data_IF_355701019233
#
_entry.id   IF_355701019233
#
_cell.length_a   1.000
_cell.length_b   1.000
_cell.length_c   1.000
_cell.angle_alpha   90.00
_cell.angle_beta   90.00
_cell.angle_gamma   90.00
#
_symmetry.space_group_name_H-M   'P 1'
#
loop_
_entity.id
_entity.type
_entity.pdbx_description
1 polymer ?
#
# COMPACT_ATOMS: atom_id res chain seq x y z
N UNK A 1 -28.53 7.47 2.70
CA UNK A 1 -29.17 7.58 3.60
C UNK A 1 -29.23 6.96 5.15
N UNK A 2 -28.98 5.57 4.24
CA UNK A 2 -28.76 4.26 5.16
C UNK A 2 -27.60 4.33 6.33
N UNK A 3 -26.12 5.07 5.44
CA UNK A 3 -24.90 4.89 6.23
C UNK A 3 -24.99 5.69 7.45
N UNK A 4 -25.60 6.61 7.69
CA UNK A 4 -25.14 7.56 9.08
C UNK A 4 -25.64 6.57 10.49
N UNK A 5 -26.81 5.87 10.17
CA UNK A 5 -27.63 5.15 11.20
C UNK A 5 -26.60 3.50 12.13
N UNK A 6 -25.77 3.40 11.20
CA UNK A 6 -24.47 1.94 11.67
C UNK A 6 -23.97 2.59 11.99
N UNK A 7 -23.12 3.43 12.00
CA UNK A 7 -22.00 4.04 12.33
C UNK A 7 -21.29 4.00 13.78
N UNK A 8 -22.50 4.08 14.87
CA UNK A 8 -22.79 4.17 16.47
C UNK A 8 -22.96 2.85 16.73
N UNK A 9 -23.35 1.97 15.84
CA UNK A 9 -22.75 0.48 15.89
C UNK A 9 -21.96 -0.21 15.54
N UNK A 10 -21.18 0.63 14.49
CA UNK A 10 -19.98 -0.65 14.42
C UNK A 10 -18.73 -0.16 14.86
N UNK A 11 -19.50 1.49 15.68
CA UNK A 11 -17.71 1.58 16.66
C UNK A 11 -18.11 0.90 17.55
N UNK A 12 -19.43 0.75 18.14
CA UNK A 12 -19.69 -0.20 19.24
C UNK A 12 -18.79 -1.72 19.50
N UNK A 13 -19.13 -2.17 17.89
CA UNK A 13 -18.65 -3.41 17.48
C UNK A 13 -16.48 -3.32 17.48
N UNK A 14 -16.45 -2.11 17.07
CA UNK A 14 -15.13 -2.10 16.82
C UNK A 14 -14.54 -1.96 18.70
N UNK A 15 -15.31 -1.81 19.74
CA UNK A 15 -14.55 -1.59 20.45
C UNK A 15 -15.10 -2.80 21.64
N UNK A 16 -15.40 -4.00 20.76
CA UNK A 16 -16.12 -5.13 21.61
C UNK A 16 -14.76 -6.07 22.46
N UNK A 17 -14.80 -6.36 23.67
CA UNK A 17 -13.44 -6.89 24.30
C UNK A 17 -13.22 -8.50 23.77
N UNK A 18 -14.09 -8.66 22.44
CA UNK A 18 -13.41 -9.85 21.46
C UNK A 18 -12.98 -9.65 20.29
N UNK A 19 -11.56 -10.51 19.86
CA UNK A 19 -10.81 -9.83 18.95
C UNK A 19 -11.39 -10.46 17.78
N UNK A 20 -12.50 -11.50 18.04
CA UNK A 20 -12.83 -11.85 16.34
C UNK A 20 -14.20 -10.80 16.27
N UNK A 21 -14.38 -10.27 17.14
CA UNK A 21 -15.75 -9.40 16.62
C UNK A 21 -15.13 -8.33 16.03
N UNK A 22 -14.45 -7.73 16.95
CA UNK A 22 -13.41 -6.45 16.33
C UNK A 22 -12.99 -6.75 14.71
N UNK A 23 -12.71 -8.21 14.52
CA UNK A 23 -11.73 -8.58 13.66
C UNK A 23 -13.29 -8.75 12.52
N UNK A 24 -14.13 -9.26 12.54
CA UNK A 24 -15.56 -9.03 11.70
C UNK A 24 -16.08 -7.44 11.13
N UNK A 25 -15.62 -6.41 12.05
CA UNK A 25 -16.06 -5.29 11.74
C UNK A 25 -15.39 -4.63 11.10
N UNK A 26 -13.95 -4.72 10.73
CA UNK A 26 -12.83 -4.17 9.79
C UNK A 26 -13.17 -3.94 8.39
N UNK A 27 -13.67 -5.52 7.57
CA UNK A 27 -14.36 -5.19 6.80
C UNK A 27 -15.79 -4.21 5.97
N UNK A 28 -16.04 -3.92 6.93
CA UNK A 28 -17.48 -3.21 6.74
C UNK A 28 -17.03 -1.56 7.24
N UNK A 29 -16.17 -1.36 7.96
CA UNK A 29 -15.10 -0.20 7.74
C UNK A 29 -14.86 0.22 6.33
N UNK A 30 -13.95 -0.49 5.97
CA UNK A 30 -13.78 -0.59 4.32
C UNK A 30 -14.79 -0.30 3.65
N UNK A 31 -15.93 -1.11 3.47
CA UNK A 31 -17.09 -1.17 2.73
C UNK A 31 -17.73 0.56 2.27
N UNK A 32 -17.54 0.98 4.49
CA UNK A 32 -17.89 2.28 4.69
C UNK A 32 -16.96 3.53 3.53
N UNK A 33 -15.66 3.23 3.83
CA UNK A 33 -14.82 4.12 3.08
C UNK A 33 -15.22 3.92 1.20
N UNK A 34 -15.31 2.78 0.40
CA UNK A 34 -15.60 3.11 -0.21
C UNK A 34 -17.08 3.53 -0.77
N UNK A 35 -18.03 3.30 0.08
CA UNK A 35 -19.22 3.69 -0.73
C UNK A 35 -20.11 5.07 0.54
N UNK A 36 -19.28 5.42 1.12
CA UNK A 36 -20.03 6.69 2.20
C UNK A 36 -19.75 7.94 1.22
N UNK A 37 -20.68 9.17 1.15
CA UNK A 37 -20.65 10.38 0.56
C UNK A 37 -20.10 11.26 1.85
N UNK A 38 -20.91 10.77 2.79
CA UNK A 38 -20.73 11.72 3.73
C UNK A 38 -19.61 11.50 4.47
N UNK A 39 -18.98 13.35 4.75
CA UNK A 39 -17.35 13.33 5.21
C UNK A 39 -17.22 12.63 6.71
N UNK A 40 -17.90 13.02 7.15
CA UNK A 40 -18.39 12.88 9.26
C UNK A 40 -17.96 11.31 9.24
N UNK A 41 -18.94 10.32 8.06
CA UNK A 41 -18.63 8.88 8.59
C UNK A 41 -18.03 8.53 8.25
N UNK A 42 -17.00 9.27 6.70
CA UNK A 42 -15.80 8.80 6.71
C UNK A 42 -14.56 9.21 7.84
N UNK A 43 -14.66 10.30 8.08
CA UNK A 43 -13.64 10.46 9.11
C UNK A 43 -13.54 9.84 10.44
N UNK A 44 -14.82 9.43 10.93
CA UNK A 44 -15.06 8.76 12.15
C UNK A 44 -14.67 7.19 11.57
N UNK A 45 -14.99 6.80 10.55
CA UNK A 45 -14.65 5.52 9.86
C UNK A 45 -12.34 5.16 9.77
N UNK A 46 -12.12 6.44 9.28
CA UNK A 46 -10.35 6.72 9.41
C UNK A 46 -9.70 6.50 10.71
N UNK A 47 -10.90 7.14 11.64
CA UNK A 47 -10.41 7.26 12.99
C UNK A 47 -10.05 5.97 13.81
N UNK A 48 -11.61 5.12 13.25
CA UNK A 48 -11.46 3.45 13.69
C UNK A 48 -10.59 2.20 13.01
N UNK A 49 -10.66 2.62 12.14
CA UNK A 49 -9.31 2.14 11.45
C UNK A 49 -7.65 2.05 11.50
N UNK A 50 -7.57 3.71 11.91
CA UNK A 50 -5.97 4.65 12.85
C UNK A 50 -5.87 3.40 14.05
N UNK A 51 -7.21 3.29 15.27
CA UNK A 51 -7.22 2.66 16.36
C UNK A 51 -7.10 1.56 15.92
N UNK A 52 -7.25 0.71 14.95
CA UNK A 52 -6.66 -0.86 14.95
C UNK A 52 -5.09 -1.01 14.62
N UNK A 53 -4.99 -0.20 13.61
CA UNK A 53 -3.85 -0.32 13.22
C UNK A 53 -2.32 0.39 14.43
N UNK A 54 -3.28 0.74 15.25
CA UNK A 54 -2.20 1.30 16.70
C UNK A 54 -2.42 0.25 17.90
N UNK A 55 -3.65 -0.39 18.05
CA UNK A 55 -3.59 -1.38 19.20
C UNK A 55 -2.79 -2.75 19.07
N UNK A 56 -1.61 -2.77 20.00
CA UNK A 56 -1.04 -3.83 19.77
C UNK A 56 -1.75 -5.26 19.84
N UNK A 57 -2.85 -5.23 20.63
CA UNK A 57 -4.06 -6.45 20.41
C UNK A 57 -4.00 -7.25 18.72
N UNK A 58 -4.43 -5.87 18.59
CA UNK A 58 -4.86 -6.28 16.79
C UNK A 58 -3.77 -6.62 16.15
N UNK A 59 -2.58 -5.41 16.53
CA UNK A 59 -1.42 -6.14 15.29
C UNK A 59 -1.04 -7.75 15.78
N UNK A 60 -0.53 -8.17 16.91
CA UNK A 60 0.11 -9.52 17.39
C UNK A 60 -1.29 -10.35 16.78
N UNK A 61 -2.20 -10.20 16.85
CA UNK A 61 -3.59 -11.12 16.26
C UNK A 61 -3.35 -11.27 14.86
N UNK A 62 -2.89 -12.69 14.28
CA UNK A 62 -3.08 -12.88 12.86
C UNK A 62 -4.10 -12.77 11.93
N UNK A 63 -5.23 -13.64 12.07
CA UNK A 63 -6.26 -13.25 11.75
C UNK A 63 -6.70 -11.57 11.48
N UNK A 64 -6.68 -10.76 12.36
CA UNK A 64 -7.11 -9.15 12.54
C UNK A 64 -5.97 -8.12 11.77
N UNK A 65 -4.70 -8.88 11.44
CA UNK A 65 -3.56 -8.28 11.01
C UNK A 65 -3.68 -8.57 9.15
N UNK A 66 -4.14 -9.53 9.33
CA UNK A 66 -4.53 -9.94 7.83
C UNK A 66 -5.79 -9.44 7.17
N UNK A 67 -6.68 -9.62 8.14
CA UNK A 67 -8.02 -8.71 7.61
C UNK A 67 -7.73 -6.96 7.31
N UNK A 68 -7.02 -6.39 8.23
CA UNK A 68 -6.23 -5.32 8.16
C UNK A 68 -5.96 -5.19 6.57
N UNK A 69 -4.81 -6.00 6.04
CA UNK A 69 -3.93 -5.80 4.87
C UNK A 69 -4.89 -5.76 4.27
N UNK A 70 -5.89 -6.48 4.16
CA UNK A 70 -6.83 -7.15 2.69
C UNK A 70 -7.37 -5.89 2.66
N UNK A 71 -8.44 -5.42 3.82
CA UNK A 71 -9.43 -4.31 4.07
C UNK A 71 -8.28 -2.70 3.50
N UNK A 72 -7.02 -2.76 4.15
CA UNK A 72 -6.56 -1.46 3.26
C UNK A 72 -6.32 -1.45 2.20
N UNK A 73 -5.71 -2.69 1.29
CA UNK A 73 -5.24 -2.97 -0.06
C UNK A 73 -6.74 -2.55 -0.81
N UNK A 74 -8.31 -2.81 -0.75
CA UNK A 74 -9.52 -2.82 -1.15
C UNK A 74 -9.95 -1.14 -0.79
N UNK A 75 -9.09 -0.24 -0.08
CA UNK A 75 -9.89 0.85 0.05
C UNK A 75 -8.62 2.18 -0.52
N UNK A 76 -7.57 1.20 -1.16
CA UNK A 76 -6.31 2.51 -1.04
C UNK A 76 -6.84 3.75 -1.98
N UNK A 77 -7.63 2.99 -3.17
CA UNK A 77 -7.92 4.02 -4.42
C UNK A 77 -8.97 4.59 -4.44
N UNK A 78 -9.52 4.63 -3.15
CA UNK A 78 -11.71 5.07 -2.33
C UNK A 78 -11.30 6.23 -1.54
N UNK A 79 -9.81 6.11 -0.79
CA UNK A 79 -10.01 6.88 0.16
C UNK A 79 -8.99 8.58 0.29
N UNK A 80 -9.36 9.40 1.22
CA UNK A 80 -8.11 10.55 0.92
C UNK A 80 -7.15 10.77 1.02
N UNK A 81 -6.53 11.47 -0.14
CA UNK A 81 -4.40 11.16 -0.12
C UNK A 81 -3.86 11.60 1.43
N UNK A 82 -4.34 12.20 2.39
CA UNK A 82 -3.61 12.15 3.22
C UNK A 82 -3.54 10.70 4.04
N UNK A 83 -4.94 9.63 4.12
CA UNK A 83 -4.81 8.60 4.43
C UNK A 83 -4.55 7.31 4.34
N UNK A 84 -4.25 7.70 2.49
CA UNK A 84 -3.35 6.38 1.99
C UNK A 84 -1.68 7.18 1.97
N UNK A 85 -1.55 8.23 1.97
CA UNK A 85 -0.17 8.23 2.03
C UNK A 85 0.42 8.50 3.50
N UNK A 86 0.07 8.79 4.40
CA UNK A 86 0.09 9.18 6.14
C UNK A 86 0.17 7.66 6.93
N UNK A 87 -1.01 7.13 6.44
CA UNK A 87 -1.61 5.52 6.98
C UNK A 87 -1.56 4.89 6.39
N UNK A 88 -2.29 4.15 5.32
CA UNK A 88 -2.26 3.13 4.07
C UNK A 88 -1.00 2.55 3.74
N UNK A 89 -0.27 3.58 3.06
CA UNK A 89 1.10 2.96 2.31
C UNK A 89 2.14 2.36 3.28
N UNK A 90 2.05 3.18 4.40
CA UNK A 90 3.36 3.18 5.62
C UNK A 90 2.88 2.01 6.60
N UNK A 91 1.66 1.52 6.48
CA UNK A 91 1.33 0.32 7.18
C UNK A 91 1.72 -1.01 6.64
N UNK A 92 1.03 -0.80 4.99
CA UNK A 92 1.65 -1.95 4.69
C UNK A 92 2.94 -2.32 4.19
N UNK A 93 4.07 -1.34 4.45
CA UNK A 93 5.38 -0.93 4.47
C UNK A 93 6.06 -1.68 5.44
N UNK A 94 5.25 -1.00 6.80
CA UNK A 94 5.27 -1.73 7.68
C UNK A 94 5.40 -3.41 8.03
N UNK A 95 4.01 -3.51 7.53
CA UNK A 95 3.47 -5.03 7.41
C UNK A 95 4.16 -5.88 6.39
N UNK A 96 4.90 -5.57 5.30
CA UNK A 96 5.85 -6.03 4.76
C UNK A 96 7.27 -6.47 5.13
N UNK A 97 7.74 -5.55 6.15
CA UNK A 97 8.87 -5.63 6.56
C UNK A 97 8.78 -6.75 8.11
N UNK A 98 7.35 -6.94 8.81
CA UNK A 98 7.09 -7.83 9.41
C UNK A 98 7.31 -8.97 9.26
N UNK A 99 6.08 -9.20 7.86
CA UNK A 99 5.89 -10.34 7.59
C UNK A 99 7.45 -11.29 6.77
N UNK A 100 8.30 -10.31 6.32
CA UNK A 100 9.85 -11.28 6.31
C UNK A 100 10.05 -11.88 7.26
N UNK A 101 10.07 -11.43 8.75
CA UNK A 101 10.52 -12.22 9.65
C UNK A 101 9.92 -12.77 10.61
N UNK A 102 8.70 -13.25 9.60
CA UNK A 102 8.22 -14.39 10.64
C UNK A 102 8.56 -15.31 9.99
N UNK A 103 8.90 -16.52 11.16
CA UNK A 103 8.91 -18.15 11.26
C UNK A 103 8.40 -18.88 10.59
N UNK A 104 6.82 -18.50 11.33
CA UNK A 104 5.93 -19.16 10.73
C UNK A 104 5.46 -19.31 9.54
N UNK A 105 5.54 -20.53 8.77
CA UNK A 105 5.61 -20.17 6.94
C UNK A 105 4.41 -20.21 6.91
N UNK A 106 2.84 -20.53 7.69
CA UNK A 106 1.80 -20.36 6.89
C UNK A 106 1.32 -18.96 7.40
N UNK A 107 1.19 -18.32 7.79
CA UNK A 107 1.32 -16.89 8.49
C UNK A 107 1.74 -15.90 7.74
N UNK A 108 3.65 -16.54 7.34
CA UNK A 108 3.88 -15.70 6.60
C UNK A 108 3.37 -15.33 5.16
N UNK A 109 2.41 -16.89 4.80
CA UNK A 109 2.40 -17.07 3.28
C UNK A 109 0.92 -16.36 3.07
N UNK A 110 0.25 -16.45 4.14
CA UNK A 110 -1.07 -15.68 4.34
C UNK A 110 -1.06 -14.00 3.88
N UNK A 111 -0.36 -13.45 5.21
CA UNK A 111 0.39 -12.22 4.62
C UNK A 111 0.84 -11.66 3.68
N UNK A 112 2.03 -12.73 2.64
CA UNK A 112 2.45 -12.17 1.63
C UNK A 112 1.42 -12.40 0.66
N UNK A 113 0.63 -12.98 0.52
CA UNK A 113 -0.55 -13.06 -0.81
C UNK A 113 -1.34 -11.73 -0.40
N UNK A 114 -1.80 -11.41 0.87
CA UNK A 114 -2.55 -10.04 0.94
C UNK A 114 -1.33 -9.13 0.33
N UNK A 115 -0.71 -8.94 0.87
CA UNK A 115 0.42 -8.05 0.64
C UNK A 115 0.33 -7.72 -0.80
N UNK A 116 0.94 -8.82 -1.62
CA UNK A 116 0.94 -8.47 -2.90
C UNK A 116 -0.16 -7.88 -3.68
N UNK A 117 -1.34 -8.22 -3.41
CA UNK A 117 -2.80 -7.86 -3.73
C UNK A 117 -3.01 -6.09 -3.15
N UNK A 118 -3.07 -6.52 -1.82
CA UNK A 118 -2.86 -4.82 -1.49
C UNK A 118 -1.84 -3.72 -2.19
N UNK A 119 0.12 -4.54 -2.68
CA UNK A 119 0.65 -3.29 -3.13
C UNK A 119 0.01 -2.92 -4.56
N UNK A 120 -0.44 -3.99 -5.58
CA UNK A 120 -1.15 -4.10 -6.54
C UNK A 120 -1.86 -3.04 -6.98
N UNK A 121 -3.16 -2.79 -5.68
CA UNK A 121 -3.67 -1.67 -5.95
C UNK A 121 -3.35 -0.19 -5.55
N UNK A 122 -1.88 -0.43 -4.38
CA UNK A 122 -1.84 0.56 -3.96
C UNK A 122 -0.47 1.72 -4.70
N UNK A 123 0.07 0.66 -5.65
CA UNK A 123 1.42 1.26 -6.85
C UNK A 123 0.61 2.26 -7.69
N UNK A 124 -0.84 2.14 -8.35
CA UNK A 124 -0.81 2.61 -9.17
C UNK A 124 -1.96 3.96 -8.56
N UNK A 125 -1.66 4.36 -7.78
CA UNK A 125 -2.35 4.93 -6.91
C UNK A 125 -1.67 6.51 -7.01
N UNK A 126 -2.31 7.68 -6.49
CA UNK A 126 -2.02 9.21 -6.84
C UNK A 126 -1.20 8.96 -5.59
N UNK A 127 0.02 9.24 -5.58
CA UNK A 127 0.73 8.91 -4.27
C UNK A 127 1.87 9.99 -4.38
N UNK A 128 1.98 10.61 -3.05
CA UNK A 128 2.71 11.80 -2.69
C UNK A 128 4.41 11.28 -3.15
N UNK A 129 5.73 11.80 -3.78
CA UNK A 129 6.75 11.64 -4.21
C UNK A 129 7.52 11.05 -2.65
N UNK A 130 7.41 11.63 -1.27
CA UNK A 130 8.02 11.02 -0.65
C UNK A 130 7.09 10.15 -0.05
N UNK A 131 5.66 10.15 0.10
CA UNK A 131 5.55 8.16 0.26
C UNK A 131 5.82 7.18 -0.77
N UNK A 132 6.22 7.84 -1.68
CA UNK A 132 6.19 6.40 -2.87
C UNK A 132 8.19 6.23 -2.52
N UNK A 133 8.99 7.09 -1.93
CA UNK A 133 10.22 6.66 -1.16
C UNK A 133 10.25 6.29 -0.39
N UNK A 134 10.06 6.96 0.91
CA UNK A 134 9.63 6.56 1.91
C UNK A 134 9.39 5.17 2.75
N UNK A 135 8.08 4.65 2.00
CA UNK A 135 7.31 3.74 2.20
C UNK A 135 6.82 2.89 1.03
N UNK A 136 6.54 2.83 0.23
CA UNK A 136 5.60 2.19 -1.15
C UNK A 136 7.37 1.26 -1.52
N UNK A 137 8.29 1.92 -1.76
CA UNK A 137 9.96 1.56 -2.25
C UNK A 137 10.37 0.65 -1.38
N UNK A 138 10.69 0.77 0.47
CA UNK A 138 11.14 0.13 0.80
C UNK A 138 10.14 -1.31 1.11
N UNK A 139 8.75 -0.61 1.18
CA UNK A 139 7.58 -1.67 1.41
C UNK A 139 7.40 -2.85 0.58
N UNK A 140 8.00 -2.59 -0.83
CA UNK A 140 8.19 -3.53 -2.14
C UNK A 140 8.92 -4.25 -2.01
N UNK A 141 10.03 -3.98 -1.73
CA UNK A 141 11.55 -4.76 -1.39
C UNK A 141 11.51 -5.64 0.08
N UNK A 142 11.23 -5.04 0.96
CA UNK A 142 10.70 -6.20 1.98
C UNK A 142 9.60 -7.57 0.89
N UNK A 143 8.69 -7.23 0.42
CA UNK A 143 7.70 -8.14 -0.46
C UNK A 143 8.50 -9.08 -1.03
N UNK A 144 9.20 -7.90 -1.72
CA UNK A 144 9.78 -9.12 -3.09
C UNK A 144 10.75 -10.51 -2.31
N UNK A 145 11.29 -9.82 -0.99
CA UNK A 145 12.20 -11.47 -0.61
C UNK A 145 11.56 -12.10 0.43
N UNK A 146 10.11 -11.84 1.01
CA UNK A 146 9.06 -12.42 1.16
C UNK A 146 9.00 -13.51 -0.14
N UNK A 147 8.37 -13.01 -1.38
CA UNK A 147 7.98 -13.79 -2.75
C UNK A 147 9.09 -14.85 -2.98
N UNK A 148 10.19 -14.38 -2.88
CA UNK A 148 11.66 -15.10 -2.95
C UNK A 148 11.57 -16.25 -2.52
N UNK A 149 10.96 -16.39 -1.03
CA UNK A 149 11.42 -17.47 -0.16
C UNK A 149 10.00 -18.43 -0.21
N UNK A 150 9.00 -17.57 -0.08
CA UNK A 150 7.74 -18.48 0.07
C UNK A 150 6.36 -18.10 -1.32
N UNK A 151 6.61 -17.18 -2.44
CA UNK A 151 5.58 -17.05 -3.48
C UNK A 151 6.70 -16.93 -4.97
N UNK A 152 7.32 -18.02 -5.20
CA UNK A 152 7.83 -17.48 -6.19
C UNK A 152 7.42 -17.29 -7.68
N UNK A 153 6.23 -17.52 -7.83
CA UNK A 153 5.00 -17.34 -8.75
C UNK A 153 4.80 -15.46 -9.04
N UNK A 154 4.89 -14.93 -7.29
CA UNK A 154 4.54 -13.81 -7.88
C UNK A 154 5.93 -12.49 -7.74
N UNK A 155 7.29 -13.06 -7.72
CA UNK A 155 8.12 -12.17 -7.81
C UNK A 155 8.44 -11.32 -9.28
N UNK A 156 7.92 -11.69 -9.74
CA UNK A 156 8.33 -10.66 -11.62
C UNK A 156 6.91 -9.23 -11.18
N UNK A 157 6.10 -9.87 -10.61
CA UNK A 157 4.63 -8.71 -10.31
C UNK A 157 5.24 -8.08 -9.30
N UNK A 158 6.02 -8.55 -8.20
CA UNK A 158 6.57 -7.21 -7.26
C UNK A 158 7.51 -6.11 -8.15
N UNK A 159 8.76 -7.15 -8.46
CA UNK A 159 9.67 -6.36 -9.55
C UNK A 159 9.04 -5.14 -10.30
N UNK A 160 8.19 -5.65 -10.91
CA UNK A 160 7.19 -4.66 -11.77
C UNK A 160 6.93 -3.72 -11.38
N UNK A 161 6.18 -3.73 -10.07
CA UNK A 161 6.02 -2.79 -9.19
C UNK A 161 7.10 -1.79 -8.82
N UNK A 162 7.99 -2.83 -8.38
CA UNK A 162 9.31 -1.64 -7.97
C UNK A 162 9.22 -0.96 -8.99
N UNK A 163 10.00 -1.29 -10.52
CA UNK A 163 9.81 -0.30 -11.50
C UNK A 163 9.17 0.74 -11.38
N UNK A 164 7.63 0.26 -11.51
CA UNK A 164 6.56 1.26 -11.44
C UNK A 164 6.64 2.35 -10.71
N UNK A 165 7.06 2.15 -9.35
CA UNK A 165 7.04 2.97 -8.31
C UNK A 165 8.40 3.52 -8.47
N UNK A 166 9.48 3.37 -8.83
CA UNK A 166 10.65 4.09 -9.35
C UNK A 166 10.72 4.79 -10.17
N UNK A 167 10.46 4.81 -11.66
CA UNK A 167 9.96 5.77 -12.35
C UNK A 167 8.76 7.02 -12.02
N UNK A 168 8.46 6.68 -11.42
CA UNK A 168 7.12 7.75 -10.58
C UNK A 168 7.82 8.64 -9.37
N UNK A 169 9.09 8.36 -8.32
CA UNK A 169 10.39 9.11 -7.96
C UNK A 169 11.38 9.93 -8.61
N UNK A 170 11.60 9.22 -9.86
CA UNK A 170 12.90 9.79 -10.89
C UNK A 170 12.34 11.34 -10.79
N UNK A 171 13.83 12.69 -10.95
CA UNK A 171 12.96 13.94 -11.53
C UNK A 171 13.41 14.00 -12.77
N UNK A 172 12.43 14.71 -13.78
CA UNK A 172 12.29 14.91 -15.29
C UNK A 172 13.73 14.79 -15.32
N UNK A 173 14.49 13.72 -16.43
CA UNK A 173 15.88 13.54 -17.27
C UNK A 173 15.75 15.00 -17.85
N UNK A 174 16.83 15.72 -17.67
CA UNK A 174 17.17 16.86 -18.77
C UNK A 174 16.96 16.39 -20.25
N UNK A 175 16.31 17.35 -20.67
CA UNK A 175 16.04 16.98 -21.94
C UNK A 175 17.51 17.64 -23.11
N UNK A 176 18.31 16.75 -23.08
CA UNK A 176 19.65 17.09 -23.68
C UNK A 176 19.20 17.25 -25.03
N UNK A 177 19.10 18.20 -25.28
CA UNK A 177 19.19 19.14 -27.20
C UNK A 177 20.16 18.07 -27.62
N UNK A 178 20.25 17.51 -28.21
CA UNK A 178 21.11 17.02 -29.34
C UNK A 178 21.83 18.36 -30.22
N UNK A 179 22.91 18.90 -29.78
CA UNK A 179 23.31 19.82 -30.81
C UNK A 179 24.35 18.58 -31.96
N UNK A 180 23.92 18.25 -32.77
CA UNK A 180 24.60 17.72 -34.02
C UNK A 180 25.58 18.74 -34.72
N UNK A 181 26.34 18.21 -34.21
CA UNK A 181 27.65 19.06 -34.73
C UNK A 181 28.08 18.07 -35.70
N UNK A 182 27.70 18.48 -37.45
CA UNK A 182 27.91 17.88 -38.14
C UNK A 182 29.80 18.61 -38.64
N UNK A 183 30.72 17.33 -37.96
CA UNK A 183 32.02 18.06 -38.55
C UNK A 183 32.24 17.41 -40.33
N UNK A 184 32.32 18.77 -41.02
CA UNK A 184 32.31 18.69 -42.22
C UNK A 184 34.06 18.33 -42.69
N UNK A 185 34.89 17.53 -42.39
CA UNK A 185 35.97 16.90 -43.40
C UNK A 185 36.04 17.49 -44.92
N UNK A 186 36.66 18.70 -44.55
CA UNK A 186 37.07 18.72 -46.05
C UNK A 186 38.68 18.48 -46.64
N UNK A 187 38.65 17.51 -47.49
CA UNK A 187 40.27 17.27 -48.00
C UNK A 187 40.29 18.06 -49.18
N UNK A 188 41.64 18.81 -48.98
CA UNK A 188 42.01 19.62 -50.15
C UNK A 188 43.82 19.14 -50.73
N UNK A 189 43.40 18.20 -51.75
CA UNK A 189 44.63 17.45 -52.44
C UNK A 189 45.36 18.81 -53.19
N UNK A 190 46.64 18.51 -53.92
CA UNK A 190 47.30 19.62 -54.94
C UNK A 190 47.60 21.22 -54.06
N UNK A 191 48.77 21.26 -54.69
CA UNK A 191 50.22 21.03 -55.51
C UNK A 191 51.49 20.70 -54.77
#
# INVERSE_FOLDING_TARGET
MTTNRIVPALITLANDPEISVKTATIPVFGILVINSTNKEVEDKTYFQLQNFLSDPVARDNHPTLLQLVVTLGQIVAHCDSWFRDEVIVPQLAATAAFTQQLTNQTRRLDLAVALVDAFSNSVYCSLSKSTIITALLPGLKHLEQVCMQSLPEHVETVLSMIKEAESRSEPPKPIERSSSSLTLSMATSNV
#
